data_IF_828692191219
#
_entry.id   IF_828692191219
#
_cell.length_a   1.000
_cell.length_b   1.000
_cell.length_c   1.000
_cell.angle_alpha   90.00
_cell.angle_beta   90.00
_cell.angle_gamma   90.00
#
_symmetry.space_group_name_H-M   'P 1'
#
loop_
_entity.id
_entity.type
_entity.pdbx_description
1 polymer ?
#
# COMPACT_ATOMS: atom_id res chain seq x y z
N UNK A 1 29.89 64.90 44.71
CA UNK A 1 30.89 63.78 44.55
C UNK A 1 30.56 62.07 44.29
N UNK A 2 31.30 61.90 43.46
CA UNK A 2 31.14 60.45 42.69
C UNK A 2 29.74 59.71 43.08
N UNK A 3 29.06 59.68 41.81
CA UNK A 3 29.38 59.23 40.31
C UNK A 3 29.40 57.41 40.27
N UNK A 4 28.71 57.09 39.68
CA UNK A 4 29.25 56.12 38.69
C UNK A 4 29.17 54.62 38.48
N UNK A 5 28.10 53.93 37.34
CA UNK A 5 28.24 53.29 36.93
C UNK A 5 27.36 52.06 37.48
N UNK A 6 26.30 52.03 37.00
CA UNK A 6 25.38 50.85 36.64
C UNK A 6 24.76 50.68 35.32
N UNK A 7 25.74 50.73 34.14
CA UNK A 7 24.88 50.40 32.79
C UNK A 7 25.88 49.31 32.35
N UNK A 8 24.81 48.10 31.51
CA UNK A 8 25.45 47.31 30.39
C UNK A 8 25.48 45.80 31.46
N UNK A 9 24.77 44.89 31.05
CA UNK A 9 24.40 43.62 31.31
C UNK A 9 22.76 43.57 31.05
N UNK A 10 22.42 43.80 30.02
CA UNK A 10 20.62 43.04 29.79
C UNK A 10 20.92 43.14 28.06
N UNK A 11 21.58 42.31 27.38
CA UNK A 11 21.36 42.39 26.06
C UNK A 11 21.94 41.26 25.36
N UNK A 12 22.07 40.08 25.97
CA UNK A 12 22.53 38.83 25.51
C UNK A 12 21.29 37.68 25.69
N UNK A 13 20.24 38.06 26.25
CA UNK A 13 19.84 37.10 26.66
C UNK A 13 18.49 36.73 25.62
N UNK A 14 18.24 37.26 24.73
CA UNK A 14 17.10 37.03 23.37
C UNK A 14 17.05 36.21 22.21
N UNK A 15 18.43 36.35 21.55
CA UNK A 15 18.56 35.26 20.59
C UNK A 15 19.08 33.94 20.25
N UNK A 16 18.58 33.24 21.43
CA UNK A 16 18.96 31.91 21.45
C UNK A 16 17.72 31.18 21.66
N UNK A 17 16.32 31.88 21.83
CA UNK A 17 15.17 30.81 21.38
C UNK A 17 14.30 30.62 20.17
N UNK A 18 14.83 31.83 19.05
CA UNK A 18 14.04 31.82 18.00
C UNK A 18 15.18 30.24 16.95
N UNK A 19 15.58 29.42 17.49
CA UNK A 19 16.55 28.45 16.58
C UNK A 19 15.74 26.83 17.21
N UNK A 20 14.61 26.40 17.45
CA UNK A 20 14.44 25.73 17.96
C UNK A 20 13.44 24.96 17.37
N UNK A 21 12.26 25.68 16.58
CA UNK A 21 10.70 25.57 15.90
C UNK A 21 10.89 25.42 14.40
N UNK A 22 12.10 25.43 13.68
CA UNK A 22 11.76 24.85 12.23
C UNK A 22 12.13 23.37 12.26
N UNK A 23 12.75 22.48 13.17
CA UNK A 23 12.43 21.02 13.24
C UNK A 23 11.43 20.17 13.13
N UNK A 24 10.04 20.26 13.45
CA UNK A 24 8.70 19.80 13.56
C UNK A 24 8.18 19.03 12.33
N UNK A 25 8.40 19.89 11.19
CA UNK A 25 7.68 19.94 10.20
C UNK A 25 7.52 18.50 8.93
N UNK A 26 9.12 18.18 9.30
CA UNK A 26 9.31 17.51 7.82
C UNK A 26 8.95 15.61 8.72
N UNK A 27 8.51 15.59 9.22
CA UNK A 27 8.05 13.82 9.92
C UNK A 27 6.09 13.54 9.89
N UNK A 28 5.69 14.74 9.44
CA UNK A 28 4.06 14.72 9.71
C UNK A 28 3.68 14.01 8.13
N UNK A 29 4.35 13.81 7.37
CA UNK A 29 4.03 13.19 5.72
C UNK A 29 4.38 12.20 5.48
N UNK A 30 4.69 11.06 6.28
CA UNK A 30 5.53 10.03 5.48
C UNK A 30 4.54 8.32 5.42
N UNK A 31 2.98 8.85 5.57
CA UNK A 31 2.20 8.19 5.59
C UNK A 31 1.28 9.16 5.77
N UNK A 32 -0.25 7.89 4.65
CA UNK A 32 -1.56 8.88 4.80
C UNK A 32 -1.88 9.18 3.44
N UNK A 33 -3.02 9.70 2.52
CA UNK A 33 -3.22 10.29 1.53
C UNK A 33 -2.37 11.68 1.35
N UNK A 34 -1.39 11.58 0.31
CA UNK A 34 -0.22 12.56 -0.09
C UNK A 34 1.17 12.35 0.81
N UNK A 35 0.94 11.13 1.08
CA UNK A 35 2.73 10.85 1.76
C UNK A 35 3.78 10.70 0.57
N UNK A 36 5.12 11.63 0.19
CA UNK A 36 5.90 11.63 -0.36
C UNK A 36 6.64 10.12 -0.55
N UNK A 37 7.16 9.64 -1.60
CA UNK A 37 7.79 8.56 -2.02
C UNK A 37 9.51 8.86 -1.16
N UNK A 38 9.81 8.50 -0.08
CA UNK A 38 11.55 8.37 0.12
C UNK A 38 12.25 8.29 -0.83
N UNK A 39 13.44 8.81 -0.69
CA UNK A 39 14.55 8.83 -1.59
C UNK A 39 14.84 7.37 -2.05
N UNK A 40 15.01 6.65 -1.23
CA UNK A 40 15.06 5.09 -1.75
C UNK A 40 14.11 3.82 -2.08
N UNK A 41 12.85 4.52 -2.15
CA UNK A 41 11.78 4.12 -2.65
C UNK A 41 11.44 4.48 -4.29
N UNK A 42 11.39 3.36 -4.80
CA UNK A 42 10.85 3.58 -6.44
C UNK A 42 9.42 3.94 -6.91
N UNK A 43 9.28 4.81 -7.40
CA UNK A 43 7.89 5.15 -7.95
C UNK A 43 6.94 3.73 -8.85
N UNK A 44 5.91 3.91 -8.66
CA UNK A 44 5.45 2.30 -9.55
C UNK A 44 4.44 3.43 -10.64
N UNK A 45 3.55 4.31 -10.40
CA UNK A 45 2.74 5.02 -11.26
C UNK A 45 3.07 6.68 -10.31
N UNK A 46 2.95 7.22 -11.51
CA UNK A 46 2.90 8.66 -11.76
C UNK A 46 1.59 9.51 -12.45
N UNK A 47 0.89 8.48 -13.11
CA UNK A 47 -0.43 9.12 -13.86
C UNK A 47 0.09 8.86 -15.35
N UNK A 48 1.14 8.66 -15.93
CA UNK A 48 1.67 8.17 -16.93
C UNK A 48 1.28 6.85 -17.61
N UNK A 49 0.86 6.56 -19.11
CA UNK A 49 0.80 5.64 -19.85
C UNK A 49 2.47 4.68 -19.75
N UNK A 50 3.39 5.56 -19.46
CA UNK A 50 4.80 5.20 -19.59
C UNK A 50 5.13 4.57 -19.10
N UNK A 51 4.64 4.66 -17.55
CA UNK A 51 4.92 4.23 -16.77
C UNK A 51 4.18 3.35 -16.10
N UNK A 52 3.22 3.03 -16.48
CA UNK A 52 2.68 1.88 -16.05
C UNK A 52 2.78 0.71 -17.61
N UNK A 53 3.39 0.94 -18.54
CA UNK A 53 3.79 -0.05 -19.51
C UNK A 53 5.43 -0.41 -18.68
N UNK A 54 5.88 0.43 -18.37
CA UNK A 54 7.05 0.05 -18.12
C UNK A 54 6.99 -0.90 -16.75
N UNK A 55 6.09 -0.99 -15.48
CA UNK A 55 6.39 -1.01 -14.37
C UNK A 55 5.55 -2.42 -14.20
N UNK A 56 4.48 -2.57 -15.12
CA UNK A 56 3.01 -3.30 -14.54
C UNK A 56 3.12 -4.46 -15.71
N UNK A 57 2.75 -5.62 -15.39
CA UNK A 57 1.99 -6.43 -16.68
C UNK A 57 0.87 -7.27 -15.99
N UNK A 58 0.00 -7.89 -16.73
CA UNK A 58 -1.05 -9.07 -15.96
C UNK A 58 -0.21 -10.16 -15.27
N UNK A 59 -1.34 -9.93 -13.58
CA UNK A 59 -1.12 -11.46 -13.32
C UNK A 59 -1.41 -12.56 -14.20
N UNK A 60 -0.75 -13.86 -14.32
CA UNK A 60 -1.43 -15.05 -15.25
C UNK A 60 -2.09 -15.64 -14.38
N UNK A 61 -3.23 -15.48 -13.80
CA UNK A 61 -3.73 -16.45 -12.35
C UNK A 61 -4.72 -17.19 -13.39
N UNK A 62 -5.97 -17.77 -12.63
CA UNK A 62 -6.33 -18.85 -13.91
C UNK A 62 -7.63 -18.45 -14.15
N UNK A 63 -7.86 -17.17 -14.33
CA UNK A 63 -9.01 -16.46 -14.41
C UNK A 63 -8.38 -15.84 -15.51
N UNK A 64 -7.28 -15.49 -15.73
CA UNK A 64 -6.76 -14.53 -16.52
C UNK A 64 -7.22 -14.42 -18.13
N UNK A 65 -7.93 -13.21 -18.55
CA UNK A 65 -7.90 -13.41 -19.98
C UNK A 65 -7.49 -11.98 -20.54
N UNK A 66 -7.00 -10.78 -19.98
CA UNK A 66 -5.97 -9.54 -20.44
C UNK A 66 -5.32 -9.78 -21.79
N UNK A 67 -4.70 -8.93 -22.33
CA UNK A 67 -4.00 -9.52 -23.48
C UNK A 67 -2.79 -7.74 -22.98
N UNK A 68 -1.48 -7.95 -23.50
CA UNK A 68 -1.03 -7.33 -23.68
C UNK A 68 -0.83 -6.22 -24.51
N UNK A 69 -0.45 -4.95 -24.31
CA UNK A 69 -0.32 -4.00 -23.35
C UNK A 69 -1.95 -3.67 -22.07
N UNK A 70 -1.16 -3.62 -20.79
CA UNK A 70 -2.00 -3.60 -19.59
C UNK A 70 -3.13 -2.70 -20.38
N UNK A 71 -4.27 -2.80 -20.17
CA UNK A 71 -5.16 -1.95 -21.13
C UNK A 71 -6.28 -1.32 -19.40
N UNK A 72 -5.91 -1.56 -18.84
CA UNK A 72 -6.71 -0.18 -17.39
C UNK A 72 -6.27 1.02 -18.23
N UNK A 73 -7.78 2.04 -18.02
CA UNK A 73 -7.29 3.08 -18.89
C UNK A 73 -6.86 3.85 -17.42
N UNK A 74 -5.91 5.25 -17.86
CA UNK A 74 -5.74 6.50 -17.44
C UNK A 74 -6.87 7.70 -17.76
N UNK A 75 -7.18 7.81 -16.64
CA UNK A 75 -8.26 8.84 -16.49
C UNK A 75 -8.11 10.03 -15.44
N UNK A 76 -8.90 11.02 -15.59
CA UNK A 76 -8.31 12.37 -14.99
C UNK A 76 -8.71 12.36 -13.54
N UNK A 77 -7.71 12.28 -12.41
CA UNK A 77 -8.33 12.20 -11.23
C UNK A 77 -9.92 13.42 -10.65
N UNK A 78 -11.01 12.62 -10.37
CA UNK A 78 -12.04 13.28 -9.99
C UNK A 78 -11.81 14.18 -9.01
N UNK A 79 -10.70 14.22 -8.08
CA UNK A 79 -10.53 15.11 -6.94
C UNK A 79 -9.74 16.35 -7.40
N UNK A 80 -8.83 16.15 -7.61
CA UNK A 80 -7.23 16.35 -7.79
C UNK A 80 -7.04 17.44 -9.39
N UNK A 81 -5.98 17.86 -9.44
CA UNK A 81 -5.34 17.82 -11.06
C UNK A 81 -4.59 16.52 -11.26
N UNK A 82 -4.59 16.50 -12.47
CA UNK A 82 -3.24 15.13 -13.34
C UNK A 82 -4.51 13.62 -13.43
N UNK A 83 -4.46 12.63 -13.48
CA UNK A 83 -4.40 11.52 -14.42
C UNK A 83 -4.14 10.36 -13.25
N UNK A 84 -4.80 9.43 -13.19
CA UNK A 84 -4.78 8.14 -12.31
C UNK A 84 -5.21 7.13 -12.84
N UNK A 85 -5.11 5.82 -12.59
CA UNK A 85 -4.99 4.43 -13.36
C UNK A 85 -6.79 3.97 -12.57
N UNK A 86 -7.17 3.58 -13.38
CA UNK A 86 -8.36 2.99 -13.40
C UNK A 86 -8.31 1.63 -13.35
N UNK A 87 -8.75 1.03 -12.07
CA UNK A 87 -8.59 -0.79 -12.23
C UNK A 87 -9.88 -1.52 -12.99
N UNK A 88 -10.27 -1.27 -14.09
CA UNK A 88 -11.09 -1.93 -14.78
C UNK A 88 -10.15 -2.13 -16.47
N UNK A 89 -10.48 -3.18 -17.06
CA UNK A 89 -10.36 -3.81 -18.45
C UNK A 89 -11.37 -4.46 -19.04
N UNK A 90 -12.20 -3.28 -19.59
CA UNK A 90 -13.64 -4.18 -19.99
C UNK A 90 -13.50 -4.85 -21.16
N UNK A 91 -11.84 -4.95 -21.86
CA UNK A 91 -11.94 -6.07 -22.94
C UNK A 91 -11.31 -7.55 -22.46
N UNK A 92 -10.90 -7.29 -20.90
CA UNK A 92 -10.17 -8.82 -20.60
C UNK A 92 -11.79 -9.47 -19.89
N UNK A 93 -12.62 -10.67 -20.75
CA UNK A 93 -13.90 -11.36 -20.03
C UNK A 93 -14.64 -10.39 -19.83
N UNK A 94 -14.81 -9.41 -20.13
CA UNK A 94 -15.70 -8.80 -20.28
C UNK A 94 -16.08 -7.49 -18.85
N UNK A 95 -14.29 -7.32 -18.26
CA UNK A 95 -14.19 -6.91 -17.40
C UNK A 95 -14.65 -7.48 -15.71
N UNK A 96 -14.74 -9.08 -16.14
CA UNK A 96 -15.12 -9.81 -14.69
C UNK A 96 -13.71 -9.62 -14.03
N UNK A 97 -14.20 -10.31 -12.36
CA UNK A 97 -13.61 -10.72 -11.57
C UNK A 97 -12.60 -11.69 -11.90
N UNK A 98 -11.03 -11.45 -11.70
CA UNK A 98 -9.91 -12.11 -11.36
C UNK A 98 -9.42 -12.11 -12.96
N UNK A 99 -9.88 -11.03 -14.05
CA UNK A 99 -9.44 -11.74 -15.28
C UNK A 99 -8.36 -10.46 -15.70
N UNK A 100 -8.19 -9.73 -14.70
CA UNK A 100 -7.21 -8.71 -16.06
C UNK A 100 -6.04 -7.92 -14.22
N UNK A 101 -6.21 -8.62 -13.37
CA UNK A 101 -5.43 -8.13 -12.28
C UNK A 101 -4.14 -7.48 -12.96
N UNK A 102 -3.34 -6.46 -12.39
CA UNK A 102 -2.20 -6.51 -12.55
C UNK A 102 -1.14 -6.78 -11.52
N UNK A 103 -0.02 -6.68 -11.86
CA UNK A 103 1.02 -6.99 -10.97
C UNK A 103 2.00 -6.02 -11.17
N UNK A 104 3.30 -6.11 -10.46
CA UNK A 104 4.14 -5.26 -10.62
C UNK A 104 5.52 -6.12 -11.59
N UNK A 105 6.06 -5.82 -12.90
CA UNK A 105 7.37 -6.23 -13.22
C UNK A 105 8.49 -6.83 -12.06
N UNK A 106 9.11 -5.63 -10.93
CA UNK A 106 9.89 -6.78 -10.37
C UNK A 106 9.23 -6.74 -8.77
N UNK A 107 10.06 -7.77 -8.49
CA UNK A 107 9.31 -8.87 -7.35
C UNK A 107 10.35 -8.19 -5.92
N UNK A 108 9.15 -8.64 -4.48
CA UNK A 108 9.91 -7.79 -3.80
C UNK A 108 9.98 -9.20 -2.29
N UNK A 109 10.90 -8.93 -1.60
CA UNK A 109 10.99 -9.98 -0.53
C UNK A 109 10.12 -9.45 0.53
N UNK A 110 11.32 -8.49 1.33
CA UNK A 110 10.30 -7.46 2.05
C UNK A 110 10.62 -6.05 1.73
N UNK A 111 9.33 -5.35 2.00
CA UNK A 111 9.48 -4.39 1.24
C UNK A 111 8.31 -3.61 2.21
N UNK A 112 8.55 -1.53 1.86
CA UNK A 112 7.44 -1.04 2.47
C UNK A 112 6.64 -0.47 1.06
N UNK A 113 5.13 0.09 1.34
CA UNK A 113 4.75 0.41 -0.11
C UNK A 113 3.56 1.24 0.29
N UNK A 114 3.61 2.31 -0.14
CA UNK A 114 1.84 2.96 -0.34
C UNK A 114 1.40 2.95 -1.61
N UNK A 115 -0.05 2.86 -1.47
CA UNK A 115 -0.94 2.89 -2.82
C UNK A 115 -2.31 3.72 -1.91
N UNK A 116 -2.38 4.96 -2.87
CA UNK A 116 -3.96 5.87 -3.32
C UNK A 116 -4.83 5.49 -3.97
N UNK A 117 -5.97 5.10 -2.85
CA UNK A 117 -6.91 4.59 -3.83
C UNK A 117 -8.22 5.61 -3.57
N UNK A 118 -9.14 5.10 -4.76
CA UNK A 118 -10.16 5.91 -4.40
C UNK A 118 -11.77 5.00 -5.18
N UNK A 119 -12.19 5.13 -4.16
CA UNK A 119 -13.57 4.29 -4.70
C UNK A 119 -15.31 5.12 -4.86
N UNK A 120 -15.17 4.74 -6.25
CA UNK A 120 -16.46 6.22 -6.71
C UNK A 120 -17.48 5.49 -6.16
N UNK A 121 -18.03 4.52 -6.69
CA UNK A 121 -19.25 3.93 -6.14
C UNK A 121 -19.18 3.21 -5.28
N UNK A 122 -20.80 3.42 -4.69
CA UNK A 122 -20.92 1.99 -3.88
C UNK A 122 -21.03 0.92 -4.40
N UNK A 123 -20.37 -0.10 -3.45
CA UNK A 123 -20.50 -1.24 -3.36
C UNK A 123 -19.32 -1.78 -4.52
N UNK A 124 -18.06 -0.64 -4.79
CA UNK A 124 -16.62 -0.87 -5.61
C UNK A 124 -15.68 -1.69 -4.89
N UNK A 125 -15.27 -2.50 -5.80
CA UNK A 125 -14.45 -3.75 -4.76
C UNK A 125 -12.61 -3.73 -5.62
N UNK A 126 -11.94 -4.19 -4.37
CA UNK A 126 -10.89 -4.35 -5.05
C UNK A 126 -9.69 -4.72 -4.30
N UNK A 127 -8.14 -4.73 -4.41
CA UNK A 127 -7.42 -5.14 -3.52
C UNK A 127 -5.71 -5.27 -4.10
N UNK A 128 -5.56 -4.80 -3.12
CA UNK A 128 -4.17 -4.79 -2.81
C UNK A 128 -3.44 -6.18 -2.14
N UNK A 129 -2.48 -6.70 -3.13
CA UNK A 129 -2.03 -8.23 -2.69
C UNK A 129 -0.71 -7.80 -2.63
N UNK A 130 0.09 -7.97 -1.29
CA UNK A 130 1.84 -8.15 -0.76
C UNK A 130 2.22 -9.93 -1.08
N UNK A 131 3.43 -9.36 -1.84
CA UNK A 131 4.45 -10.69 -2.28
C UNK A 131 3.05 -11.33 -3.46
N UNK A 132 2.01 -10.80 -4.07
CA UNK A 132 0.91 -11.13 -4.95
C UNK A 132 0.27 -12.61 -4.14
N UNK A 133 -0.09 -12.38 -2.87
CA UNK A 133 -0.28 -13.35 -2.08
C UNK A 133 -1.44 -13.57 -1.61
N UNK A 134 -1.20 -12.11 -0.42
CA UNK A 134 -1.55 -11.69 0.66
C UNK A 134 -2.46 -10.30 0.39
N UNK A 135 -3.71 -10.85 0.59
CA UNK A 135 -4.36 -9.13 0.33
C UNK A 135 -4.46 -8.61 1.44
N UNK A 136 -4.83 -6.78 1.19
CA UNK A 136 -5.39 -6.04 2.03
C UNK A 136 -6.69 -5.54 1.46
N UNK A 137 -7.61 -5.48 1.65
CA UNK A 137 -9.32 -5.54 0.92
C UNK A 137 -9.38 -3.62 0.68
N UNK A 138 -9.47 -4.13 -0.50
CA UNK A 138 -10.35 -2.07 -0.44
C UNK A 138 -12.03 -2.31 -1.32
N UNK A 139 -13.03 -2.48 -0.44
CA UNK A 139 -14.22 -2.78 -0.51
C UNK A 139 -15.28 -1.73 -0.10
N UNK A 140 -16.31 -1.29 -0.40
CA UNK A 140 -16.87 -0.21 0.20
C UNK A 140 -18.20 -0.80 0.99
N UNK A 141 -18.07 -0.43 2.31
CA UNK A 141 -19.17 -1.22 3.45
C UNK A 141 -19.31 -2.11 4.00
N UNK A 142 -18.25 -2.75 3.92
CA UNK A 142 -17.80 -4.02 5.60
C UNK A 142 -16.79 -3.68 6.27
N UNK A 143 -16.78 -4.15 6.68
CA UNK A 143 -15.29 -4.24 7.90
C UNK A 143 -15.36 -5.15 9.23
N UNK A 144 -15.78 -6.63 7.99
CA UNK A 144 -15.44 -8.35 8.44
C UNK A 144 -14.05 -8.01 7.85
N UNK A 145 -13.88 -9.95 8.42
CA UNK A 145 -12.48 -10.23 8.12
C UNK A 145 -12.12 -9.97 6.44
N UNK A 146 -13.18 -10.15 6.12
CA UNK A 146 -13.39 -9.77 4.56
C UNK A 146 -13.87 -7.96 3.81
N UNK A 147 -13.83 -7.42 5.06
CA UNK A 147 -14.19 -5.85 4.52
C UNK A 147 -12.73 -5.07 4.35
N UNK A 148 -13.11 -3.75 4.50
CA UNK A 148 -12.18 -2.64 3.96
C UNK A 148 -11.20 -2.62 4.82
N UNK A 149 -9.80 -3.08 4.72
CA UNK A 149 -8.81 -2.54 5.47
C UNK A 149 -8.63 -4.45 6.09
N UNK A 150 -8.90 -5.16 5.83
CA UNK A 150 -9.00 -6.53 6.38
C UNK A 150 -7.73 -6.97 5.89
N UNK A 151 -7.12 -7.81 6.33
CA UNK A 151 -5.70 -9.18 5.41
C UNK A 151 -7.27 -10.02 6.13
N UNK A 152 -7.17 -10.11 4.43
CA UNK A 152 -8.82 -11.24 4.08
C UNK A 152 -8.21 -12.62 5.04
N UNK A 153 -9.25 -12.95 5.84
CA UNK A 153 -9.64 -14.19 6.60
C UNK A 153 -8.09 -14.19 7.85
N UNK A 154 -7.27 -13.52 7.93
CA UNK A 154 -6.42 -13.39 9.01
C UNK A 154 -7.17 -12.17 10.16
N UNK A 155 -7.20 -11.18 9.88
CA UNK A 155 -7.63 -9.70 11.01
C UNK A 155 -8.63 -8.98 10.30
N UNK A 156 -9.61 -8.75 10.67
CA UNK A 156 -10.50 -7.56 10.07
C UNK A 156 -9.85 -5.93 10.73
N UNK A 157 -9.95 -5.07 9.84
CA UNK A 157 -9.57 -3.84 10.44
C UNK A 157 -10.20 -3.40 12.08
N UNK A 158 -9.60 -3.25 12.76
CA UNK A 158 -10.20 -2.94 14.52
C UNK A 158 -11.03 -1.81 14.07
N UNK A 159 -10.92 -0.48 12.81
CA UNK A 159 -11.60 0.32 13.11
C UNK A 159 -11.59 1.10 11.52
N UNK A 160 -12.98 1.49 11.55
CA UNK A 160 -12.80 2.10 10.48
C UNK A 160 -12.17 3.38 9.71
N UNK A 161 -11.35 3.56 9.26
CA UNK A 161 -10.44 4.90 8.99
C UNK A 161 -10.79 5.61 7.38
N UNK A 162 -11.70 4.92 7.01
CA UNK A 162 -12.31 5.12 5.56
C UNK A 162 -12.55 6.62 5.56
N UNK A 163 -12.05 7.20 4.26
CA UNK A 163 -12.84 8.91 4.11
C UNK A 163 -13.45 8.72 3.51
N UNK A 164 -14.56 7.95 2.53
CA UNK A 164 -16.08 7.98 2.24
C UNK A 164 -15.61 7.47 0.74
N UNK A 165 -16.61 7.48 -0.17
CA UNK A 165 -16.70 7.20 -1.51
C UNK A 165 -16.47 8.51 -2.29
N UNK A 166 -15.81 8.44 -3.33
CA UNK A 166 -15.60 9.71 -4.06
C UNK A 166 -14.24 10.35 -3.11
N UNK A 167 -13.73 9.52 -2.30
CA UNK A 167 -12.07 10.74 -1.64
C UNK A 167 -10.83 9.77 -1.57
N UNK A 168 -9.57 10.17 -1.71
CA UNK A 168 -8.70 9.47 -1.75
C UNK A 168 -8.42 8.65 0.09
N UNK A 169 -8.11 7.52 -0.27
CA UNK A 169 -7.22 6.83 0.85
C UNK A 169 -6.66 6.27 0.58
N UNK A 170 -5.32 5.79 1.34
CA UNK A 170 -4.26 5.58 1.69
C UNK A 170 -4.10 4.18 2.14
N UNK A 171 -3.27 3.27 1.96
CA UNK A 171 -2.77 2.23 2.46
C UNK A 171 -1.31 2.48 2.51
N UNK A 172 -0.37 2.68 3.73
CA UNK A 172 0.99 2.27 3.92
C UNK A 172 1.15 0.91 4.59
N UNK A 173 1.95 0.38 4.33
CA UNK A 173 2.35 -0.88 4.74
C UNK A 173 3.89 -1.34 4.53
N UNK A 174 4.45 -2.00 5.95
CA UNK A 174 5.73 -2.69 5.95
C UNK A 174 4.96 -4.44 5.72
N UNK A 175 5.94 -5.62 4.76
CA UNK A 175 6.04 -6.43 4.70
C UNK A 175 6.89 -7.12 5.29
N UNK A 176 6.95 -8.06 5.58
CA UNK A 176 8.19 -9.01 5.86
C UNK A 176 7.43 -10.85 5.18
N UNK A 177 8.06 -11.09 4.37
CA UNK A 177 8.35 -12.68 3.80
C UNK A 177 8.00 -13.00 4.92
N UNK A 178 7.68 -14.07 4.82
CA UNK A 178 7.80 -15.65 5.31
C UNK A 178 9.37 -16.07 5.56
N UNK A 179 9.98 -16.70 6.52
CA UNK A 179 11.25 -17.36 6.56
C UNK A 179 11.16 -18.85 6.83
N UNK A 180 12.23 -19.76 5.70
CA UNK A 180 12.43 -20.97 5.34
C UNK A 180 13.54 -21.14 5.87
N UNK A 181 13.98 -22.61 6.74
CA UNK A 181 15.51 -23.14 6.78
C UNK A 181 15.06 -24.48 6.80
N UNK A 182 16.02 -25.11 5.69
CA UNK A 182 15.67 -26.69 5.16
C UNK A 182 14.26 -26.82 4.93
N UNK A 183 13.85 -26.01 3.93
CA UNK A 183 12.24 -26.02 3.31
C UNK A 183 11.39 -26.31 4.35
N UNK A 184 11.75 -25.64 5.64
CA UNK A 184 10.59 -26.28 6.30
C UNK A 184 9.92 -24.37 6.90
N UNK A 185 8.78 -23.97 7.32
CA UNK A 185 8.35 -22.66 7.28
C UNK A 185 9.03 -22.47 9.14
N UNK A 186 9.65 -21.27 9.34
CA UNK A 186 10.11 -20.88 10.79
C UNK A 186 9.95 -19.55 11.31
N UNK A 187 9.17 -18.77 10.11
CA UNK A 187 8.89 -17.44 10.50
C UNK A 187 7.72 -17.09 9.44
N UNK A 188 6.37 -16.88 10.27
CA UNK A 188 5.09 -16.47 9.69
C UNK A 188 5.62 -15.33 8.44
N UNK A 189 5.12 -14.95 7.30
CA UNK A 189 4.88 -13.34 7.00
C UNK A 189 3.91 -12.55 8.16
N UNK A 190 4.66 -11.53 8.00
CA UNK A 190 4.25 -10.20 8.91
C UNK A 190 3.84 -8.99 7.72
N UNK A 191 2.83 -8.08 8.90
CA UNK A 191 2.31 -6.66 7.87
C UNK A 191 1.94 -6.09 9.20
N UNK A 192 2.68 -5.12 9.22
CA UNK A 192 1.99 -3.37 9.86
C UNK A 192 1.62 -2.68 8.86
N UNK A 193 0.09 -2.40 8.70
CA UNK A 193 -0.62 -1.21 7.52
C UNK A 193 -1.37 -0.62 8.63
N UNK A 194 -1.23 0.95 8.13
CA UNK A 194 -1.71 1.65 8.14
C UNK A 194 -3.01 2.05 7.14
N UNK A 195 -3.46 2.96 7.61
CA UNK A 195 -5.06 3.11 6.56
C UNK A 195 -5.16 4.59 6.93
N UNK A 196 -5.10 5.17 6.37
CA UNK A 196 -5.17 6.82 6.28
C UNK A 196 -4.41 7.37 7.40
N UNK A 197 -3.27 7.23 7.86
CA UNK A 197 -2.16 7.38 8.20
C UNK A 197 -2.51 6.75 10.05
N UNK A 198 -3.61 6.02 9.99
CA UNK A 198 -4.03 5.20 11.51
C UNK A 198 -3.48 3.47 11.29
N UNK A 199 -2.68 3.30 12.78
CA UNK A 199 -2.51 1.97 12.23
C UNK A 199 -3.71 0.62 12.80
N UNK A 200 -4.07 0.21 11.68
CA UNK A 200 -4.59 -1.08 11.51
C UNK A 200 -4.37 -2.32 11.84
N UNK A 201 -3.25 -2.79 11.84
CA UNK A 201 -2.60 -4.07 11.68
C UNK A 201 -1.11 -3.85 12.41
N UNK A 202 -0.54 -4.42 13.45
CA UNK A 202 0.95 -4.03 13.91
C UNK A 202 1.59 -5.20 14.12
N UNK A 203 2.38 -5.73 13.40
CA UNK A 203 3.14 -7.10 13.36
C UNK A 203 2.19 -8.28 13.34
N UNK A 204 1.47 -8.06 12.03
CA UNK A 204 -0.16 -9.15 11.87
C UNK A 204 0.45 -10.07 11.40
N UNK A 205 0.62 -11.53 12.45
CA UNK A 205 0.95 -12.58 11.48
C UNK A 205 0.13 -13.11 10.40
N UNK A 206 0.78 -13.89 9.13
CA UNK A 206 -0.48 -14.31 7.98
C UNK A 206 0.14 -15.73 7.94
N UNK A 207 -1.16 -16.71 8.09
CA UNK A 207 -0.91 -18.18 8.56
C UNK A 207 -1.59 -18.56 7.11
N UNK A 208 -1.45 -17.44 5.79
CA UNK A 208 -2.76 -18.66 4.63
C UNK A 208 -2.48 -17.54 3.49
N UNK A 209 -2.80 -18.17 2.39
CA UNK A 209 -3.00 -17.21 1.01
C UNK A 209 -4.30 -17.42 0.71
N UNK A 210 -4.73 -16.06 0.69
CA UNK A 210 -6.43 -16.14 0.51
C UNK A 210 -6.58 -14.41 -0.36
N UNK A 211 -7.27 -15.05 -1.05
CA UNK A 211 -7.85 -13.30 -1.95
C UNK A 211 -8.01 -13.96 -3.43
N UNK A 212 -9.48 -13.81 -3.78
CA UNK A 212 -9.68 -14.04 -5.54
C UNK A 212 -9.36 -15.28 -6.33
N UNK A 213 -8.40 -14.91 -7.07
CA UNK A 213 -7.82 -15.81 -8.26
C UNK A 213 -6.66 -16.61 -7.55
N UNK A 214 -6.31 -16.21 -6.39
CA UNK A 214 -4.79 -16.84 -5.97
C UNK A 214 -5.36 -18.01 -5.19
N UNK A 215 -6.49 -18.30 -4.91
CA UNK A 215 -7.31 -19.16 -4.31
C UNK A 215 -6.87 -20.44 -3.87
N UNK A 216 -7.31 -20.90 -5.80
CA UNK A 216 -6.95 -21.89 -6.33
C UNK A 216 -5.52 -22.34 -6.72
N UNK A 217 -4.44 -21.63 -6.90
CA UNK A 217 -3.47 -21.67 -7.60
C UNK A 217 -2.40 -21.83 -6.57
N UNK A 218 -2.21 -21.06 -5.19
CA UNK A 218 -1.22 -20.52 -4.40
C UNK A 218 -1.93 -21.74 -2.94
N UNK A 219 -2.64 -22.03 -3.10
CA UNK A 219 -2.90 -23.04 -1.87
C UNK A 219 -4.32 -22.13 -1.36
N UNK A 220 -4.70 -21.00 -1.57
CA UNK A 220 -5.54 -20.31 -1.04
C UNK A 220 -5.78 -20.14 0.51
N UNK A 221 -6.88 -21.17 0.93
CA UNK A 221 -8.03 -21.37 2.44
C UNK A 221 -7.25 -23.03 2.46
N UNK A 222 -6.20 -23.28 1.94
CA UNK A 222 -6.04 -24.58 2.62
C UNK A 222 -4.75 -24.73 3.21
N UNK A 223 -4.95 -23.87 4.21
CA UNK A 223 -4.09 -24.29 5.73
C UNK A 223 -2.67 -23.33 4.97
N UNK A 224 -2.40 -22.61 4.59
CA UNK A 224 -0.60 -22.00 4.33
C UNK A 224 0.09 -22.38 3.12
N UNK A 225 -0.86 -23.21 2.74
CA UNK A 225 -0.37 -23.61 1.27
C UNK A 225 0.18 -22.10 0.26
N UNK A 226 0.99 -23.06 -0.37
CA UNK A 226 1.51 -21.60 -0.96
C UNK A 226 2.27 -20.56 -0.38
N UNK A 227 2.75 -20.55 1.16
CA UNK A 227 3.07 -19.90 1.49
C UNK A 227 4.70 -20.03 1.05
N UNK A 228 5.52 -18.86 0.86
CA UNK A 228 6.75 -18.99 0.50
C UNK A 228 8.03 -18.17 0.94
N UNK A 229 9.01 -17.69 0.76
CA UNK A 229 9.91 -16.63 1.21
C UNK A 229 10.45 -16.00 -0.45
N UNK A 230 9.87 -16.46 -1.32
CA UNK A 230 10.38 -16.58 -2.59
C UNK A 230 10.04 -14.55 -3.12
N UNK A 231 10.60 -13.89 -3.37
CA UNK A 231 10.07 -12.69 -3.51
C UNK A 231 9.09 -12.89 -4.99
N UNK A 232 7.89 -11.84 -4.57
CA UNK A 232 6.68 -12.01 -5.18
C UNK A 232 6.63 -10.18 -5.46
N UNK A 233 5.32 -9.96 -6.85
CA UNK A 233 5.49 -8.41 -6.69
C UNK A 233 4.54 -7.89 -6.06
N UNK A 234 3.90 -6.48 -6.02
CA UNK A 234 2.38 -5.84 -5.42
C UNK A 234 1.48 -5.99 -6.45
N UNK A 235 0.51 -6.98 -6.40
CA UNK A 235 -1.06 -6.81 -7.08
C UNK A 235 -2.06 -6.00 -6.96
N UNK A 236 -2.53 -5.32 -7.84
CA UNK A 236 -3.72 -4.62 -7.86
C UNK A 236 -4.85 -5.72 -8.77
N UNK A 237 -5.98 -5.57 -8.21
CA UNK A 237 -7.10 -6.12 -8.42
C UNK A 237 -7.95 -5.76 -9.44
N UNK A 238 -8.69 -6.46 -10.24
CA UNK A 238 -9.86 -5.88 -11.55
C UNK A 238 -10.74 -6.79 -11.03
N UNK A 239 -11.82 -5.83 -10.24
CA UNK A 239 -13.15 -6.75 -10.43
C UNK A 239 -14.18 -6.38 -10.82
N UNK A 240 -13.97 -5.21 -11.91
CA UNK A 240 -15.13 -4.83 -13.02
C UNK A 240 -15.47 -3.90 -12.05
N UNK A 241 -14.79 -3.55 -11.29
CA UNK A 241 -15.48 -2.21 -10.65
C UNK A 241 -14.60 -1.32 -10.90
N UNK A 242 -14.72 0.54 -10.98
CA UNK A 242 -14.04 1.45 -11.45
C UNK A 242 -12.93 2.11 -10.31
N UNK A 243 -12.83 1.39 -9.36
CA UNK A 243 -11.61 1.86 -8.58
C UNK A 243 -10.24 2.50 -9.06
N UNK A 244 -10.62 3.77 -8.32
CA UNK A 244 -8.92 4.45 -8.34
C UNK A 244 -7.67 4.21 -7.81
N UNK A 245 -6.55 4.46 -8.75
CA UNK A 245 -5.16 4.60 -8.44
C UNK A 245 -4.51 5.26 -7.97
N UNK A 246 -3.53 6.24 -7.52
CA UNK A 246 -2.55 6.94 -7.75
C UNK A 246 -1.30 7.03 -6.94
N UNK A 247 -0.24 7.78 -6.98
CA UNK A 247 1.05 7.76 -5.90
C UNK A 247 1.18 6.48 -5.28
N UNK A 248 1.49 5.47 -6.45
CA UNK A 248 2.19 4.22 -5.86
C UNK A 248 3.88 4.50 -5.70
N UNK A 249 3.98 3.81 -4.64
CA UNK A 249 5.66 3.60 -4.76
C UNK A 249 6.01 2.46 -3.60
N UNK A 250 6.96 2.20 -3.88
CA UNK A 250 7.69 0.72 -3.40
C UNK A 250 8.93 1.36 -2.20
N UNK A 251 9.33 0.94 -1.74
CA UNK A 251 10.46 0.77 -1.15
C UNK A 251 11.19 -0.47 -0.63
N UNK A 252 12.12 -0.99 -1.15
CA UNK A 252 12.50 -2.58 -0.89
C UNK A 252 13.37 -2.43 0.22
N UNK A 253 13.49 -3.35 1.27
CA UNK A 253 14.06 -3.85 2.81
C UNK A 253 14.50 -4.84 2.52
N UNK A 254 15.31 -4.91 3.54
CA UNK A 254 15.93 -5.99 4.40
C UNK A 254 15.52 -6.48 5.83
N UNK A 255 14.77 -7.19 6.19
CA UNK A 255 14.23 -7.09 7.43
C UNK A 255 14.90 -8.46 7.69
N UNK A 256 15.82 -7.98 8.55
CA UNK A 256 16.70 -9.37 9.34
C UNK A 256 15.76 -9.34 10.75
N UNK A 257 15.36 -8.76 11.50
CA UNK A 257 14.21 -8.23 12.38
C UNK A 257 12.84 -8.62 11.89
N UNK A 258 11.88 -9.70 13.06
CA UNK A 258 10.39 -9.95 12.59
C UNK A 258 9.58 -8.85 12.87
N UNK A 259 10.44 -7.37 12.95
CA UNK A 259 9.48 -6.29 13.47
C UNK A 259 9.00 -5.91 12.15
N UNK A 260 7.94 -5.45 11.98
CA UNK A 260 7.43 -4.14 10.58
C UNK A 260 6.85 -2.81 10.93
N UNK A 261 7.47 -3.02 12.36
CA UNK A 261 6.85 -1.53 12.76
C UNK A 261 7.72 -0.71 12.02
N UNK A 262 7.70 0.79 11.93
CA UNK A 262 7.99 2.21 11.41
C UNK A 262 7.94 3.18 12.08
#
# INVERSE_FOLDING_TARGET
MKDLKFTTIALCAFALAACMITGFSSWAQKIGVGAKAPRSAEVYFDGSRKMLDEKWTYWKGPRFAGELPVKWSIVKDPVNKGTVLNANDPTAAGGKYGTADIVTKKEFRDFRAHVEFLIPNKGGNSGMYLQNRYEIQILDGDSTKHGLGALINETESPYYAYNGLGKWNAYDVVFRAARFRDGKLVEKAKATVYFNGKKVHSDQEISQVWGGPNSGIDGGNDGGKGITDVPGGLKLQAEGHDVLYRNIWIQELDLDNASTDF
#
